data_IF_100901749374
#
_entry.id   IF_100901749374
#
_cell.length_a   1.000
_cell.length_b   1.000
_cell.length_c   1.000
_cell.angle_alpha   90.00
_cell.angle_beta   90.00
_cell.angle_gamma   90.00
#
_symmetry.space_group_name_H-M   'P 1'
#
loop_
_entity.id
_entity.type
_entity.pdbx_description
1 polymer ?
#
# COMPACT_ATOMS: atom_id res chain seq x y z
N UNK A 1 -1.54 -51.17 68.11
CA UNK A 1 -1.21 -51.90 69.34
C UNK A 1 -0.81 -50.02 70.09
N UNK A 2 -1.19 -48.90 71.11
CA UNK A 2 -0.96 -47.95 71.67
C UNK A 2 -1.68 -46.78 70.86
N UNK A 3 -2.51 -46.40 71.83
CA UNK A 3 -2.68 -45.56 72.59
C UNK A 3 -1.53 -44.61 73.29
N UNK A 4 -1.62 -43.61 73.06
CA UNK A 4 -2.70 -42.71 73.91
C UNK A 4 -2.29 -41.08 74.13
N UNK A 5 -3.14 -40.07 74.89
CA UNK A 5 -2.75 -38.75 74.81
C UNK A 5 -2.46 -37.47 73.88
N UNK A 6 -3.74 -36.69 73.22
CA UNK A 6 -4.39 -35.97 74.17
C UNK A 6 -4.00 -34.13 74.43
N UNK A 7 -4.04 -33.52 73.92
CA UNK A 7 -4.77 -32.21 74.12
C UNK A 7 -3.64 -31.08 75.32
N UNK A 8 -3.32 -30.35 74.99
CA UNK A 8 -3.34 -28.84 75.78
C UNK A 8 -3.04 -27.75 74.83
N UNK A 9 -4.12 -26.75 75.33
CA UNK A 9 -3.80 -25.17 75.49
C UNK A 9 -4.46 -24.25 74.26
N UNK A 10 -5.47 -23.82 73.73
CA UNK A 10 -5.66 -22.95 72.91
C UNK A 10 -5.98 -21.58 74.24
N UNK A 11 -5.98 -20.26 74.09
CA UNK A 11 -6.37 -19.49 72.93
C UNK A 11 -5.58 -18.60 72.28
N UNK A 12 -6.08 -17.95 71.06
CA UNK A 12 -6.30 -16.19 71.13
C UNK A 12 -5.33 -15.38 70.38
N UNK A 13 -5.19 -15.03 69.28
CA UNK A 13 -4.67 -13.44 68.82
C UNK A 13 -3.16 -13.34 68.63
N UNK A 14 -2.63 -13.54 66.96
CA UNK A 14 -3.08 -12.43 66.74
C UNK A 14 -2.90 -12.70 65.31
N UNK A 15 -3.12 -12.07 64.17
CA UNK A 15 -3.10 -11.81 62.98
C UNK A 15 -1.45 -11.66 62.52
N UNK A 16 -0.86 -12.03 61.28
CA UNK A 16 -0.48 -11.64 60.30
C UNK A 16 0.56 -12.58 59.44
N UNK A 17 0.00 -13.09 58.95
CA UNK A 17 0.23 -14.38 58.03
C UNK A 17 0.26 -14.31 56.52
N UNK A 18 0.51 -13.56 55.32
CA UNK A 18 0.58 -13.29 54.08
C UNK A 18 1.60 -13.82 53.42
N UNK A 19 1.36 -15.32 53.00
CA UNK A 19 2.27 -15.96 52.14
C UNK A 19 2.35 -15.78 51.05
N UNK A 20 3.42 -15.03 51.44
CA UNK A 20 4.21 -14.20 49.87
C UNK A 20 5.17 -15.47 49.07
N UNK A 21 4.07 -16.21 48.06
CA UNK A 21 4.07 -16.92 47.06
C UNK A 21 4.71 -16.04 45.91
N UNK A 22 6.60 -15.80 46.22
CA UNK A 22 6.91 -15.60 45.01
C UNK A 22 7.20 -16.75 43.41
N UNK A 23 6.42 -16.16 42.86
CA UNK A 23 6.14 -16.58 41.56
C UNK A 23 7.46 -15.90 40.62
N UNK A 24 8.49 -17.06 41.07
CA UNK A 24 9.78 -16.59 40.09
C UNK A 24 8.80 -17.04 38.48
N UNK A 25 8.56 -16.17 38.20
CA UNK A 25 8.41 -15.99 36.32
C UNK A 25 10.12 -16.40 35.78
N UNK A 26 10.51 -17.81 35.37
CA UNK A 26 11.60 -17.70 34.50
C UNK A 26 11.78 -17.35 33.43
N UNK A 27 11.53 -15.85 33.36
CA UNK A 27 11.87 -15.18 32.40
C UNK A 27 12.61 -15.69 31.19
N UNK A 28 12.24 -16.53 30.22
CA UNK A 28 12.94 -17.41 28.97
C UNK A 28 13.04 -16.38 28.18
N UNK A 29 14.59 -15.88 28.29
CA UNK A 29 14.97 -14.66 27.18
C UNK A 29 15.05 -15.34 26.23
N UNK A 30 14.24 -15.36 25.36
CA UNK A 30 14.60 -15.53 23.59
C UNK A 30 15.20 -14.38 23.29
N UNK A 31 16.80 -14.38 23.30
CA UNK A 31 17.66 -13.21 23.29
C UNK A 31 17.07 -13.22 21.15
N UNK A 32 16.46 -11.69 21.17
CA UNK A 32 16.41 -11.65 19.40
C UNK A 32 17.55 -11.64 18.53
N UNK A 33 17.85 -12.54 17.23
CA UNK A 33 18.48 -12.51 16.82
C UNK A 33 19.04 -10.66 16.33
N UNK A 34 20.51 -10.83 16.57
CA UNK A 34 21.30 -8.95 16.29
C UNK A 34 21.83 -9.09 14.96
N UNK A 35 20.64 -7.95 14.50
CA UNK A 35 19.92 -7.76 13.24
C UNK A 35 21.34 -7.08 12.64
N UNK A 36 21.97 -7.26 11.05
CA UNK A 36 23.20 -6.40 10.95
C UNK A 36 22.68 -5.78 9.06
N UNK A 37 22.99 -4.25 8.63
CA UNK A 37 22.42 -4.18 7.51
C UNK A 37 24.17 -3.58 6.67
N UNK A 38 24.01 -4.02 5.37
CA UNK A 38 25.35 -3.99 4.57
C UNK A 38 24.67 -3.81 3.31
N UNK A 39 25.24 -2.80 2.41
CA UNK A 39 24.91 -3.16 1.18
C UNK A 39 25.71 -4.06 0.48
N UNK A 40 25.46 -4.65 -1.09
CA UNK A 40 26.12 -5.36 -2.22
C UNK A 40 27.19 -4.31 -2.45
N UNK A 41 28.74 -5.11 -2.12
CA UNK A 41 30.04 -4.98 -2.65
C UNK A 41 30.51 -4.14 -1.34
N UNK A 42 29.94 -4.23 -0.46
CA UNK A 42 30.97 -3.35 1.25
C UNK A 42 31.49 -4.82 2.04
N UNK A 43 32.53 -4.34 2.97
CA UNK A 43 32.83 -5.44 3.74
C UNK A 43 31.99 -5.10 5.15
N UNK A 44 31.41 -6.17 5.45
CA UNK A 44 30.11 -6.62 7.20
C UNK A 44 31.13 -7.01 7.83
N UNK A 45 31.06 -6.95 9.30
CA UNK A 45 31.43 -7.80 10.04
C UNK A 45 29.61 -8.41 10.64
N UNK A 46 29.76 -9.77 11.08
CA UNK A 46 28.95 -10.37 11.55
C UNK A 46 29.22 -10.78 13.26
N UNK A 47 29.02 -10.13 14.41
CA UNK A 47 29.35 -10.45 15.61
C UNK A 47 29.13 -11.31 16.39
N UNK A 48 30.08 -12.28 16.89
CA UNK A 48 29.69 -13.19 18.02
C UNK A 48 29.51 -13.40 19.30
N UNK A 49 28.32 -14.06 19.90
CA UNK A 49 28.14 -14.00 21.84
C UNK A 49 29.79 -14.21 22.31
N UNK A 50 30.44 -14.10 21.98
CA UNK A 50 31.72 -14.89 22.83
C UNK A 50 33.28 -13.98 22.23
N UNK A 51 33.76 -13.65 23.39
CA UNK A 51 34.75 -13.04 23.22
C UNK A 51 35.95 -13.79 24.19
N UNK A 52 37.32 -14.26 23.46
CA UNK A 52 38.22 -15.18 23.92
C UNK A 52 39.04 -14.47 25.06
N UNK A 53 38.97 -14.71 26.19
CA UNK A 53 39.87 -14.08 27.35
C UNK A 53 41.27 -13.84 26.73
N UNK A 54 41.74 -12.47 27.05
CA UNK A 54 43.29 -12.32 26.85
C UNK A 54 44.54 -13.29 26.82
N UNK A 55 44.02 -13.47 28.22
CA UNK A 55 44.96 -15.04 28.45
C UNK A 55 44.94 -16.01 27.76
N UNK A 56 44.29 -16.25 26.87
CA UNK A 56 43.83 -17.27 26.12
C UNK A 56 43.72 -17.06 24.75
N UNK A 57 44.38 -18.04 23.51
CA UNK A 57 44.05 -18.33 22.17
C UNK A 57 43.12 -18.88 21.34
N UNK A 58 42.64 -18.64 20.17
CA UNK A 58 41.48 -19.31 19.56
C UNK A 58 41.93 -21.33 19.47
N UNK A 59 43.65 -21.11 20.14
CA UNK A 59 44.04 -22.81 20.21
C UNK A 59 43.08 -23.85 21.43
N UNK A 60 42.58 -22.97 22.28
CA UNK A 60 41.76 -23.44 22.91
C UNK A 60 39.99 -23.65 22.67
N UNK A 61 40.06 -23.32 20.97
CA UNK A 61 38.53 -23.11 20.98
C UNK A 61 37.46 -23.86 19.60
N UNK A 62 36.74 -23.86 19.53
CA UNK A 62 36.55 -24.42 17.66
C UNK A 62 35.35 -23.52 18.17
N UNK A 63 35.18 -22.91 16.50
CA UNK A 63 34.45 -21.95 16.07
C UNK A 63 33.98 -22.14 14.75
N UNK A 64 32.55 -22.17 14.57
CA UNK A 64 31.44 -22.29 13.60
C UNK A 64 31.10 -21.37 13.35
N UNK A 65 30.51 -20.65 12.04
CA UNK A 65 29.78 -19.77 11.84
C UNK A 65 28.92 -20.62 10.47
N UNK A 66 27.44 -20.62 10.59
CA UNK A 66 26.60 -21.41 9.64
C UNK A 66 25.77 -20.48 9.38
N UNK A 67 25.06 -20.69 7.91
CA UNK A 67 23.73 -20.30 7.44
C UNK A 67 22.97 -21.10 7.64
N UNK A 68 21.45 -20.24 7.58
CA UNK A 68 20.51 -21.41 7.88
C UNK A 68 20.34 -22.88 8.63
N UNK A 69 21.41 -22.62 9.97
CA UNK A 69 22.14 -24.33 10.52
C UNK A 69 22.33 -25.16 9.44
N UNK A 70 22.68 -24.96 7.78
CA UNK A 70 23.11 -26.06 7.24
C UNK A 70 24.34 -25.66 6.38
N UNK A 71 24.69 -24.62 5.89
CA UNK A 71 25.91 -24.04 4.85
C UNK A 71 26.52 -23.70 6.18
N UNK A 72 28.03 -24.60 6.24
CA UNK A 72 29.02 -24.50 6.92
C UNK A 72 30.01 -22.91 6.12
N UNK A 73 29.44 -21.70 6.98
CA UNK A 73 30.09 -20.60 6.46
C UNK A 73 31.90 -20.39 6.52
N UNK A 74 32.21 -20.58 7.39
CA UNK A 74 33.66 -20.52 7.91
C UNK A 74 34.01 -21.38 9.13
N UNK A 75 34.78 -22.30 9.17
CA UNK A 75 35.01 -23.35 10.74
C UNK A 75 36.26 -23.37 10.85
N UNK A 76 36.63 -22.78 12.10
CA UNK A 76 37.87 -23.13 12.61
C UNK A 76 38.20 -23.96 13.91
N UNK A 77 39.40 -24.89 14.42
CA UNK A 77 39.70 -25.51 15.67
C UNK A 77 41.16 -25.68 15.90
N UNK A 78 41.40 -25.45 16.92
CA UNK A 78 42.79 -25.32 17.86
C UNK A 78 43.54 -24.34 16.87
N UNK A 79 42.87 -23.08 16.30
CA UNK A 79 43.83 -21.63 15.33
C UNK A 79 43.84 -21.84 14.58
N UNK A 80 43.22 -23.01 13.91
CA UNK A 80 43.43 -23.53 12.10
C UNK A 80 42.26 -23.54 11.65
N UNK A 81 42.15 -22.77 10.14
CA UNK A 81 40.28 -23.17 9.69
C UNK A 81 40.94 -24.38 8.76
N UNK A 82 39.57 -25.35 9.38
CA UNK A 82 39.06 -26.27 8.71
C UNK A 82 38.73 -26.49 7.41
N UNK A 83 37.46 -25.53 7.34
CA UNK A 83 36.67 -25.32 5.86
C UNK A 83 36.00 -23.79 6.09
N UNK A 84 36.42 -23.57 4.89
CA UNK A 84 35.16 -22.56 4.20
C UNK A 84 33.65 -23.49 3.35
N UNK A 85 33.09 -22.83 2.64
CA UNK A 85 32.21 -23.84 1.63
C UNK A 85 32.50 -22.59 0.31
N UNK A 86 32.76 -22.97 -1.14
CA UNK A 86 32.66 -22.68 -2.19
C UNK A 86 32.30 -21.50 -2.32
N UNK A 87 31.00 -20.59 -1.68
CA UNK A 87 30.73 -19.09 -2.43
C UNK A 87 31.06 -18.26 -1.30
N UNK A 88 32.20 -18.62 -0.19
CA UNK A 88 32.94 -17.96 1.00
C UNK A 88 34.25 -17.93 0.69
N UNK A 89 34.44 -18.64 0.04
CA UNK A 89 35.92 -18.96 -0.56
C UNK A 89 36.36 -17.55 -0.84
N UNK A 90 38.07 -17.28 -0.54
CA UNK A 90 38.63 -15.62 0.21
C UNK A 90 38.15 -14.61 0.13
N UNK A 91 36.86 -14.66 0.56
CA UNK A 91 34.94 -13.81 1.02
C UNK A 91 35.62 -13.98 2.30
N UNK A 92 35.92 -14.49 3.29
CA UNK A 92 35.49 -14.66 4.60
C UNK A 92 36.59 -14.54 5.48
N UNK A 93 36.85 -13.95 6.57
CA UNK A 93 38.06 -13.71 7.57
C UNK A 93 37.07 -14.05 8.68
N UNK A 94 37.63 -14.26 10.14
CA UNK A 94 37.51 -14.80 11.02
C UNK A 94 38.42 -14.14 12.28
N UNK A 95 37.79 -13.04 13.15
CA UNK A 95 38.83 -12.17 14.43
C UNK A 95 39.06 -12.86 15.23
N UNK A 96 40.49 -13.13 15.52
CA UNK A 96 40.86 -14.28 16.67
C UNK A 96 40.46 -13.86 17.91
N UNK A 97 39.44 -13.03 18.29
CA UNK A 97 39.45 -12.23 19.59
C UNK A 97 38.35 -12.60 20.09
N UNK A 98 37.42 -11.74 19.26
CA UNK A 98 35.74 -11.49 19.42
C UNK A 98 35.09 -12.38 18.68
N UNK A 99 35.64 -12.94 17.08
CA UNK A 99 35.05 -14.20 16.73
C UNK A 99 33.78 -13.27 15.63
N UNK A 100 34.36 -12.62 15.61
CA UNK A 100 33.11 -11.69 14.46
C UNK A 100 33.85 -12.49 12.89
N UNK A 101 32.78 -13.28 12.38
CA UNK A 101 33.16 -13.20 10.58
C UNK A 101 32.52 -11.93 10.10
N UNK A 102 34.05 -11.76 9.38
CA UNK A 102 33.79 -10.68 8.47
C UNK A 102 33.59 -11.60 6.84
N UNK A 103 32.62 -10.58 6.32
CA UNK A 103 32.44 -11.11 4.65
C UNK A 103 32.76 -10.02 4.05
N UNK A 104 33.61 -10.06 2.75
CA UNK A 104 33.71 -8.70 1.50
C UNK A 104 34.09 -10.16 0.45
N UNK A 105 33.54 -9.33 -0.96
CA UNK A 105 32.49 -8.40 -0.76
C UNK A 105 31.09 -8.90 -0.42
N UNK A 106 30.30 -8.01 -0.09
CA UNK A 106 28.52 -8.37 -0.03
C UNK A 106 27.91 -8.87 -1.16
N UNK A 107 27.04 -9.90 -1.01
CA UNK A 107 26.18 -10.30 -2.31
C UNK A 107 24.80 -10.47 -1.87
N UNK A 108 24.17 -10.28 -2.50
CA UNK A 108 22.59 -10.33 -2.02
C UNK A 108 22.12 -11.56 -1.77
N UNK A 109 23.22 -12.45 -2.41
CA UNK A 109 23.05 -13.97 -1.74
C UNK A 109 23.36 -14.19 -0.09
N UNK A 110 24.61 -13.44 0.18
CA UNK A 110 24.40 -12.90 1.68
C UNK A 110 23.13 -12.88 2.79
N UNK A 111 22.20 -12.25 2.32
CA UNK A 111 21.03 -12.14 2.84
C UNK A 111 20.11 -13.12 3.64
N UNK A 112 20.39 -13.42 4.94
CA UNK A 112 19.94 -14.89 5.93
C UNK A 112 20.00 -14.30 7.35
N UNK A 113 19.96 -15.02 8.15
CA UNK A 113 20.44 -15.83 9.26
C UNK A 113 21.82 -16.25 9.50
N UNK A 114 22.89 -15.95 10.21
CA UNK A 114 23.85 -16.73 10.80
C UNK A 114 24.09 -17.13 12.15
N UNK A 115 24.28 -18.91 12.39
CA UNK A 115 24.60 -18.99 13.64
C UNK A 115 26.07 -18.84 14.08
N UNK A 116 26.58 -18.63 15.33
CA UNK A 116 27.87 -18.59 15.84
C UNK A 116 27.57 -19.53 17.02
N UNK A 117 28.36 -20.28 16.41
CA UNK A 117 28.43 -21.53 17.42
C UNK A 117 30.03 -21.91 18.00
N UNK A 118 30.22 -22.05 19.09
CA UNK A 118 31.86 -21.59 20.26
C UNK A 118 31.57 -22.60 21.27
N UNK A 119 32.78 -23.74 20.78
CA UNK A 119 33.40 -24.89 21.73
C UNK A 119 34.62 -24.11 21.97
N UNK A 120 34.49 -24.15 23.42
CA UNK A 120 35.62 -24.03 24.64
C UNK A 120 35.96 -26.06 24.59
N UNK A 121 37.34 -26.23 24.05
CA UNK A 121 37.83 -27.48 23.82
C UNK A 121 38.14 -27.90 24.76
N UNK A 122 39.23 -27.30 25.86
CA UNK A 122 39.43 -27.17 27.37
C UNK A 122 39.10 -26.76 28.71
N UNK A 123 37.92 -26.58 29.34
CA UNK A 123 36.78 -26.05 29.76
C UNK A 123 37.29 -26.71 31.17
N UNK A 124 37.26 -28.10 31.42
CA UNK A 124 37.22 -28.74 32.60
C UNK A 124 38.67 -29.73 32.21
N UNK A 125 38.64 -30.20 33.62
CA UNK A 125 39.94 -31.30 33.90
C UNK A 125 39.73 -32.58 33.09
N UNK A 126 38.68 -32.97 32.61
CA UNK A 126 37.92 -33.86 31.85
C UNK A 126 38.38 -33.84 30.09
N UNK A 127 38.88 -32.71 29.78
CA UNK A 127 38.97 -32.10 28.52
C UNK A 127 37.78 -32.14 27.82
N UNK A 128 36.53 -32.57 28.24
CA UNK A 128 35.47 -32.33 27.50
C UNK A 128 35.35 -30.66 26.72
N UNK A 129 35.25 -30.56 25.25
CA UNK A 129 34.33 -29.50 24.59
C UNK A 129 33.11 -29.49 24.82
N UNK A 130 32.89 -28.24 25.83
CA UNK A 130 31.37 -27.16 25.93
C UNK A 130 31.00 -26.23 25.07
N UNK A 131 30.35 -26.18 24.44
CA UNK A 131 29.55 -24.73 24.12
C UNK A 131 29.70 -23.62 25.28
N UNK A 132 30.15 -22.48 24.61
CA UNK A 132 29.90 -21.08 25.25
C UNK A 132 29.58 -20.32 24.67
N UNK A 133 29.37 -20.18 23.43
CA UNK A 133 28.25 -19.50 22.84
C UNK A 133 27.24 -20.23 21.45
N UNK A 134 26.10 -19.72 21.13
CA UNK A 134 25.48 -20.42 20.08
C UNK A 134 24.33 -19.63 20.31
N UNK A 135 24.53 -18.37 19.00
CA UNK A 135 23.63 -17.50 19.04
C UNK A 135 23.12 -16.86 17.51
N UNK A 136 21.99 -16.17 17.10
CA UNK A 136 21.69 -15.96 15.75
C UNK A 136 22.01 -14.55 15.31
N UNK A 137 22.41 -14.78 14.07
CA UNK A 137 22.47 -12.92 13.83
C UNK A 137 22.04 -12.72 12.40
N UNK A 138 21.36 -11.89 11.92
CA UNK A 138 20.57 -11.93 10.93
C UNK A 138 21.23 -10.42 10.18
N UNK A 139 21.67 -10.89 9.08
CA UNK A 139 22.52 -10.01 7.84
C UNK A 139 21.44 -9.73 6.81
N UNK A 140 21.10 -8.55 6.46
CA UNK A 140 19.80 -7.55 5.66
C UNK A 140 20.57 -7.07 4.69
N UNK A 141 20.87 -7.71 3.72
CA UNK A 141 21.39 -6.71 2.33
C UNK A 141 20.88 -6.03 1.66
N UNK A 142 21.17 -4.97 1.51
CA UNK A 142 20.58 -3.81 0.27
C UNK A 142 21.50 -4.07 -1.29
N UNK A 143 20.55 -3.98 -2.27
CA UNK A 143 21.13 -3.28 -3.87
C UNK A 143 20.66 -1.80 -4.44
N UNK A 144 20.92 -1.17 -4.32
CA UNK A 144 20.38 0.64 -4.35
C UNK A 144 19.84 0.52 -5.97
N UNK A 145 18.47 0.59 -6.02
CA UNK A 145 17.95 0.81 -7.05
C UNK A 145 18.65 1.86 -8.09
N UNK A 146 18.02 1.74 -9.23
CA UNK A 146 18.42 2.78 -10.26
C UNK A 146 17.42 4.21 -9.75
N UNK A 147 17.52 5.10 -10.18
CA UNK A 147 17.19 6.95 -10.57
C UNK A 147 15.82 5.68 -11.22
N UNK A 148 14.63 6.03 -11.07
CA UNK A 148 13.21 6.03 -11.17
C UNK A 148 12.81 6.90 -12.05
N UNK A 149 12.90 5.95 -13.61
CA UNK A 149 12.27 6.47 -14.89
C UNK A 149 10.89 7.04 -14.70
N UNK A 150 10.54 8.14 -15.37
CA UNK A 150 8.77 8.11 -15.22
C UNK A 150 8.11 8.65 -16.91
N UNK A 151 7.35 7.80 -17.62
CA UNK A 151 7.09 7.86 -18.97
C UNK A 151 5.77 8.08 -18.96
N UNK A 152 4.96 9.02 -19.65
CA UNK A 152 3.56 9.46 -19.60
C UNK A 152 2.77 9.13 -21.41
N UNK A 153 2.04 8.45 -21.80
CA UNK A 153 1.25 8.27 -22.92
C UNK A 153 0.00 8.94 -22.59
N UNK A 154 -0.30 9.59 -23.81
CA UNK A 154 -1.94 10.25 -24.13
C UNK A 154 -2.42 8.89 -24.58
N UNK A 155 -3.36 8.74 -24.26
CA UNK A 155 -4.70 8.09 -24.33
C UNK A 155 -5.65 8.43 -24.95
N UNK A 156 -6.06 10.18 -24.60
CA UNK A 156 -7.34 11.13 -25.04
C UNK A 156 -7.07 12.23 -24.06
N UNK A 157 -7.47 13.33 -25.41
CA UNK A 157 -7.39 14.50 -24.92
C UNK A 157 -9.09 15.08 -25.36
N UNK A 158 -9.18 15.90 -24.50
CA UNK A 158 -10.59 16.53 -24.20
C UNK A 158 -10.70 18.14 -23.86
N UNK A 159 -11.68 18.80 -24.07
CA UNK A 159 -11.22 20.43 -23.44
C UNK A 159 -11.19 20.48 -21.73
N UNK A 160 -11.22 19.66 -21.12
CA UNK A 160 -11.33 19.99 -19.92
C UNK A 160 -10.37 19.13 -19.28
N UNK A 161 -9.95 17.37 -19.50
CA UNK A 161 -8.87 16.94 -19.14
C UNK A 161 -8.17 15.88 -20.44
N UNK A 162 -6.61 15.90 -20.71
CA UNK A 162 -6.00 14.79 -21.10
C UNK A 162 -5.95 13.47 -20.13
N UNK A 163 -6.50 12.73 -21.01
CA UNK A 163 -5.80 11.03 -20.09
C UNK A 163 -4.96 10.24 -20.58
N UNK A 164 -3.85 10.11 -20.12
CA UNK A 164 -2.71 9.69 -19.93
C UNK A 164 -2.22 8.24 -19.23
N UNK A 165 -1.57 7.45 -19.27
CA UNK A 165 -1.51 6.08 -18.96
C UNK A 165 0.23 7.02 -18.48
N UNK A 166 0.42 6.86 -17.50
CA UNK A 166 1.88 7.30 -16.85
C UNK A 166 2.78 5.34 -15.90
N UNK A 167 3.90 5.33 -16.98
CA UNK A 167 4.52 4.27 -16.12
C UNK A 167 6.00 4.85 -15.23
N UNK A 168 6.11 4.38 -14.02
CA UNK A 168 7.04 4.46 -13.68
C UNK A 168 7.93 3.38 -13.17
N UNK A 169 9.42 3.24 -13.28
CA UNK A 169 9.70 1.89 -12.85
C UNK A 169 11.09 2.49 -12.75
N UNK A 170 12.00 1.18 -12.24
CA UNK A 170 13.26 1.47 -11.64
C UNK A 170 14.28 -0.31 -11.08
N UNK A 171 15.47 -0.16 -11.29
CA UNK A 171 15.86 -1.42 -11.69
C UNK A 171 16.70 -1.66 -10.35
N UNK A 172 17.38 -3.26 -10.57
CA UNK A 172 18.54 -3.56 -9.85
C UNK A 172 18.48 -3.66 -8.84
N UNK A 173 17.67 -3.16 -7.76
CA UNK A 173 17.69 -3.02 -6.23
C UNK A 173 17.15 -4.14 -5.75
N UNK A 174 17.46 -4.38 -4.06
CA UNK A 174 17.22 -5.47 -3.13
C UNK A 174 16.85 -4.98 -1.84
N UNK A 175 16.13 -4.82 -0.87
CA UNK A 175 15.02 -5.94 -1.07
C UNK A 175 14.08 -5.30 -1.96
N UNK A 176 12.55 -6.37 -2.05
CA UNK A 176 11.20 -6.20 -2.58
C UNK A 176 10.99 -4.95 -2.75
N UNK A 177 10.72 -3.78 -3.05
CA UNK A 177 10.42 -2.10 -3.42
C UNK A 177 8.71 -2.16 -3.02
N UNK A 178 8.60 -0.63 -2.42
CA UNK A 178 7.30 -0.03 -2.65
C UNK A 178 7.22 0.55 -3.93
N UNK A 179 6.55 0.97 -4.52
CA UNK A 179 5.99 2.09 -5.47
C UNK A 179 5.20 3.11 -4.77
N UNK A 180 5.95 4.75 -4.41
CA UNK A 180 4.55 5.29 -3.78
C UNK A 180 4.43 6.59 -4.48
N UNK A 181 3.75 7.30 -4.50
CA UNK A 181 3.72 8.49 -5.74
C UNK A 181 2.94 9.72 -5.05
N UNK A 182 3.42 11.15 -5.75
CA UNK A 182 2.35 12.51 -5.36
C UNK A 182 1.87 12.89 -6.33
N UNK A 183 0.76 13.45 -6.67
CA UNK A 183 -0.05 13.91 -7.73
C UNK A 183 -1.09 14.88 -7.21
N UNK A 184 -1.30 16.38 -7.53
CA UNK A 184 -2.27 17.29 -7.16
C UNK A 184 -2.42 16.96 -5.78
N UNK A 185 -1.47 17.47 -5.08
CA UNK A 185 -1.05 17.45 -3.12
C UNK A 185 -1.54 15.95 -2.73
N UNK A 186 -2.43 15.11 -3.57
CA UNK A 186 -2.84 13.91 -2.91
C UNK A 186 -2.04 12.43 -3.10
N UNK A 187 -1.69 11.47 -2.39
CA UNK A 187 -0.88 9.92 -2.76
C UNK A 187 -1.82 9.70 -3.62
N UNK A 188 -0.71 8.72 -4.17
CA UNK A 188 -1.01 7.95 -5.36
C UNK A 188 -1.20 6.07 -5.06
N UNK A 189 -1.69 5.39 -5.63
CA UNK A 189 -1.48 4.10 -6.01
C UNK A 189 -1.09 3.33 -7.02
N UNK A 190 -0.42 2.73 -6.86
CA UNK A 190 0.31 2.59 -8.40
C UNK A 190 -0.18 1.31 -8.44
N UNK A 191 -0.44 1.00 -9.46
CA UNK A 191 -0.61 -0.79 -9.79
C UNK A 191 1.05 -1.31 -10.18
N UNK A 192 1.37 -2.23 -9.60
CA UNK A 192 3.03 -2.39 -9.41
C UNK A 192 3.16 -3.38 -9.87
N UNK A 193 4.12 -3.70 -10.70
CA UNK A 193 4.84 -5.26 -11.20
C UNK A 193 5.70 -5.41 -10.51
N UNK A 194 6.73 -6.95 -10.09
CA UNK A 194 7.53 -6.51 -9.64
C UNK A 194 8.41 -7.80 -11.12
N UNK A 195 9.89 -7.80 -10.83
CA UNK A 195 10.06 -8.94 -11.89
C UNK A 195 11.83 -9.26 -11.04
N UNK A 196 12.21 -10.72 -10.09
CA UNK A 196 13.14 -11.34 -10.20
C UNK A 196 13.25 -12.82 -10.19
N UNK A 197 14.14 -12.91 -10.47
CA UNK A 197 14.24 -14.57 -10.62
C UNK A 197 14.59 -15.42 -9.26
N UNK A 198 14.40 -14.58 -8.30
CA UNK A 198 14.33 -15.63 -7.36
C UNK A 198 14.11 -14.98 -5.88
N UNK A 199 13.94 -15.38 -4.51
CA UNK A 199 13.64 -14.48 -3.80
C UNK A 199 15.21 -13.54 -3.37
N UNK A 200 16.13 -13.98 -3.60
CA UNK A 200 17.77 -13.35 -3.46
C UNK A 200 18.14 -13.18 -4.85
N UNK A 201 17.66 -12.51 -5.79
CA UNK A 201 18.17 -11.99 -6.78
C UNK A 201 17.83 -10.84 -7.16
N UNK A 202 18.77 -9.21 -7.30
CA UNK A 202 17.64 -8.15 -7.86
C UNK A 202 16.24 -8.06 -8.36
N UNK A 203 15.54 -7.21 -7.67
CA UNK A 203 14.34 -7.05 -8.35
C UNK A 203 14.52 -5.64 -9.35
N UNK A 204 13.21 -5.73 -10.60
CA UNK A 204 13.05 -4.55 -11.12
C UNK A 204 11.17 -4.18 -10.70
N UNK A 205 11.01 -3.04 -11.33
CA UNK A 205 9.37 -2.95 -10.65
C UNK A 205 8.93 -1.45 -11.47
N UNK A 206 7.92 -1.93 -11.91
CA UNK A 206 7.22 -0.93 -12.55
C UNK A 206 5.84 -0.61 -12.44
N UNK A 207 5.45 0.53 -11.84
CA UNK A 207 4.28 0.79 -11.29
C UNK A 207 3.79 2.01 -12.63
N UNK A 208 2.11 1.42 -13.20
CA UNK A 208 1.40 1.83 -13.38
C UNK A 208 0.27 2.68 -13.18
N UNK A 209 -0.42 3.54 -13.89
CA UNK A 209 -1.06 4.48 -13.15
C UNK A 209 -2.06 5.21 -14.76
N UNK A 210 -3.23 5.16 -14.86
CA UNK A 210 -3.79 5.88 -15.53
C UNK A 210 -4.18 6.98 -14.50
N UNK A 211 -4.00 8.35 -15.26
CA UNK A 211 -4.55 10.22 -14.90
C UNK A 211 -5.20 10.98 -15.84
N UNK A 212 -6.36 11.60 -15.02
CA UNK A 212 -6.85 12.24 -15.95
C UNK A 212 -6.04 13.80 -15.71
N UNK A 213 -5.22 14.47 -16.54
CA UNK A 213 -4.82 15.52 -16.03
C UNK A 213 -5.64 16.64 -16.79
N UNK A 214 -5.95 17.89 -15.84
CA UNK A 214 -6.86 18.93 -15.96
C UNK A 214 -6.56 20.39 -16.31
N UNK A 215 -5.03 20.15 -15.50
CA UNK A 215 -4.15 21.54 -15.59
C UNK A 215 -2.66 20.94 -15.42
N UNK A 216 -1.41 21.41 -15.94
CA UNK A 216 -0.19 21.23 -15.66
C UNK A 216 0.01 21.11 -14.32
N UNK A 217 0.72 19.68 -14.11
CA UNK A 217 0.85 19.26 -12.43
C UNK A 217 2.54 18.55 -12.51
N UNK A 218 2.81 18.84 -11.76
CA UNK A 218 4.49 17.46 -11.17
C UNK A 218 3.96 16.80 -10.72
N UNK A 219 4.02 15.56 -11.07
CA UNK A 219 3.87 14.10 -10.57
C UNK A 219 5.43 13.71 -10.33
N UNK A 220 5.40 13.55 -8.99
CA UNK A 220 6.36 12.94 -8.36
C UNK A 220 6.36 11.46 -8.02
N UNK A 221 6.84 10.23 -8.45
CA UNK A 221 7.14 8.63 -8.22
C UNK A 221 8.30 8.62 -7.46
N UNK A 222 8.19 7.86 -6.11
CA UNK A 222 8.77 7.43 -5.31
C UNK A 222 9.38 5.72 -4.96
N UNK A 223 10.69 5.34 -5.12
CA UNK A 223 10.60 3.77 -4.87
C UNK A 223 11.28 3.75 -3.72
N UNK A 224 10.73 2.91 -2.27
CA UNK A 224 10.70 2.96 -1.57
C UNK A 224 11.61 1.16 -0.72
N UNK A 225 12.65 1.48 -0.12
CA UNK A 225 13.21 -0.13 0.53
C UNK A 225 14.57 -0.20 1.51
N UNK A 226 14.15 -0.88 2.27
CA UNK A 226 14.34 -1.08 3.53
C UNK A 226 14.65 0.39 4.34
N UNK A 227 13.88 1.61 4.12
CA UNK A 227 13.70 2.75 4.57
C UNK A 227 14.69 4.06 3.61
N UNK A 228 15.24 3.19 2.98
CA UNK A 228 16.11 4.24 1.71
C UNK A 228 14.68 4.86 0.62
N UNK A 229 14.65 5.70 0.18
CA UNK A 229 14.01 6.36 -0.96
C UNK A 229 14.85 7.02 -1.92
N UNK A 230 14.37 6.86 -3.37
CA UNK A 230 14.78 6.90 -4.50
C UNK A 230 13.55 7.81 -5.09
N UNK A 231 13.78 9.02 -5.71
CA UNK A 231 12.51 9.57 -6.45
C UNK A 231 12.81 10.69 -7.53
N UNK A 232 11.37 10.64 -8.31
CA UNK A 232 12.28 11.90 -9.58
C UNK A 232 10.68 11.98 -9.80
N UNK A 233 10.52 13.25 -10.51
CA UNK A 233 8.96 13.97 -10.84
C UNK A 233 9.20 14.60 -12.45
N UNK A 234 7.84 14.32 -12.89
CA UNK A 234 7.87 14.65 -14.25
C UNK A 234 6.74 15.90 -14.18
N UNK A 235 6.37 16.58 -15.15
CA UNK A 235 5.59 17.66 -15.26
C UNK A 235 4.59 16.89 -16.75
N UNK A 236 3.35 16.39 -15.83
CA UNK A 236 2.42 16.16 -16.96
C UNK A 236 2.14 17.84 -17.41
N UNK A 237 1.53 17.56 -18.82
CA UNK A 237 1.15 18.92 -19.07
C UNK A 237 -0.47 18.49 -19.53
N UNK A 238 -1.45 19.42 -19.58
CA UNK A 238 -2.92 19.14 -20.02
C UNK A 238 -2.93 20.06 -21.71
N UNK A 239 -3.28 18.66 -22.40
CA UNK A 239 -3.20 19.27 -24.06
C UNK A 239 -4.33 20.33 -24.47
N UNK A 240 -4.51 20.97 -24.68
CA UNK A 240 -5.10 22.27 -25.21
C UNK A 240 -5.95 21.88 -26.89
N UNK A 241 -6.63 20.79 -27.05
CA UNK A 241 -7.00 20.35 -28.50
C UNK A 241 -8.74 21.05 -28.28
N UNK A 242 -8.85 22.25 -28.40
CA UNK A 242 -9.61 22.71 -28.41
C UNK A 242 -9.98 23.83 -29.31
N UNK A 243 -10.09 22.91 -31.04
CA UNK A 243 -10.95 23.86 -31.84
C UNK A 243 -12.71 23.82 -31.35
N UNK A 244 -12.99 24.89 -30.35
CA UNK A 244 -14.46 25.22 -30.32
C UNK A 244 -15.25 24.91 -31.11
N UNK A 245 -16.01 24.30 -31.23
CA UNK A 245 -17.57 23.87 -32.28
C UNK A 245 -17.77 25.22 -31.82
N UNK A 246 -18.00 25.57 -33.78
CA UNK A 246 -18.45 26.97 -34.49
C UNK A 246 -19.96 26.67 -34.10
N UNK A 247 -20.04 27.50 -33.11
CA UNK A 247 -21.86 27.48 -32.74
C UNK A 247 -22.71 28.31 -34.10
N UNK A 248 -23.56 27.53 -34.53
CA UNK A 248 -24.24 28.00 -35.83
C UNK A 248 -24.87 29.31 -35.33
N UNK A 249 -24.23 30.24 -36.84
CA UNK A 249 -24.77 31.72 -35.89
C UNK A 249 -26.22 32.16 -35.59
N UNK A 250 -26.73 32.44 -34.48
CA UNK A 250 -28.25 32.61 -34.46
C UNK A 250 -28.35 33.73 -34.79
N UNK A 251 -28.30 34.29 -35.85
CA UNK A 251 -28.97 35.41 -36.70
C UNK A 251 -30.12 34.74 -37.65
N UNK A 252 -29.43 32.93 -38.60
CA UNK A 252 -30.09 32.27 -39.04
C UNK A 252 -31.27 31.71 -38.38
N UNK A 253 -31.62 31.55 -37.16
CA UNK A 253 -33.02 31.32 -36.32
C UNK A 253 -33.68 32.94 -35.81
N UNK A 254 -32.85 33.58 -35.51
CA UNK A 254 -33.80 34.99 -35.32
C UNK A 254 -33.98 35.62 -36.63
N UNK A 255 -33.36 35.71 -37.69
CA UNK A 255 -34.25 35.83 -39.40
C UNK A 255 -35.41 35.19 -39.80
N UNK A 256 -35.32 33.94 -39.67
CA UNK A 256 -36.55 33.05 -39.58
C UNK A 256 -37.45 32.89 -39.01
N UNK A 257 -37.39 33.41 -37.95
CA UNK A 257 -38.70 33.75 -36.58
C UNK A 257 -39.21 35.12 -36.96
N UNK A 258 -38.29 36.25 -37.80
CA UNK A 258 -39.01 37.23 -37.96
C UNK A 258 -39.72 37.54 -39.10
N UNK A 259 -38.77 36.96 -40.37
CA UNK A 259 -39.91 35.93 -41.44
C UNK A 259 -41.22 36.04 -41.15
N UNK A 260 -41.25 35.07 -40.36
CA UNK A 260 -42.57 33.99 -39.93
C UNK A 260 -43.50 35.45 -39.48
N UNK A 261 -42.92 35.97 -38.55
CA UNK A 261 -43.76 36.65 -37.71
C UNK A 261 -44.51 37.40 -39.00
N UNK A 262 -43.75 38.54 -39.48
CA UNK A 262 -44.08 39.33 -40.66
C UNK A 262 -45.05 39.05 -41.29
N UNK A 263 -44.75 37.41 -41.85
CA UNK A 263 -45.73 37.06 -42.89
C UNK A 263 -47.89 36.53 -41.93
N UNK A 264 -47.34 36.14 -41.06
CA UNK A 264 -48.33 36.28 -39.86
C UNK A 264 -49.24 37.31 -39.51
N UNK A 265 -48.59 38.77 -39.30
CA UNK A 265 -48.92 39.68 -39.22
C UNK A 265 -49.94 40.20 -40.99
N UNK A 266 -48.70 39.99 -41.81
CA UNK A 266 -50.02 40.23 -43.34
C UNK A 266 -51.05 39.54 -43.41
N UNK A 267 -50.56 38.25 -42.46
CA UNK A 267 -52.08 37.36 -43.30
C UNK A 267 -53.31 37.87 -42.42
N UNK A 268 -52.97 38.42 -41.12
CA UNK A 268 -54.10 38.63 -40.16
C UNK A 268 -54.42 40.12 -41.00
N UNK A 269 -53.93 40.92 -41.53
CA UNK A 269 -54.28 42.38 -41.54
C UNK A 269 -54.94 42.08 -42.94
N UNK A 270 -54.71 41.20 -43.81
CA UNK A 270 -55.01 40.72 -45.32
C UNK A 270 -56.53 40.32 -44.69
N UNK A 271 -56.65 39.29 -43.58
CA UNK A 271 -57.69 38.64 -43.37
C UNK A 271 -59.32 39.54 -42.58
N UNK A 272 -58.74 40.54 -41.96
CA UNK A 272 -58.93 41.82 -41.50
C UNK A 272 -59.37 42.97 -42.72
N UNK A 273 -58.95 42.49 -43.76
CA UNK A 273 -59.60 43.46 -45.01
C UNK A 273 -60.39 42.97 -45.99
N UNK A 274 -60.85 41.15 -45.91
CA UNK A 274 -61.52 40.58 -46.47
C UNK A 274 -62.32 39.67 -46.01
N UNK A 275 -62.97 39.65 -45.06
CA UNK A 275 -63.79 39.80 -43.77
C UNK A 275 -64.74 40.77 -43.09
N UNK A 276 -65.60 41.49 -44.42
CA UNK A 276 -66.25 42.60 -43.95
C UNK A 276 -67.72 42.07 -42.95
N UNK A 277 -67.57 42.91 -42.07
CA UNK A 277 -68.44 42.57 -40.60
C UNK A 277 -69.76 41.64 -41.50
N UNK A 278 -70.16 40.64 -41.13
CA UNK A 278 -71.24 39.77 -41.02
C UNK A 278 -71.94 40.02 -38.98
N UNK A 279 -72.84 40.83 -39.00
CA UNK A 279 -73.40 40.71 -38.03
C UNK A 279 -74.30 42.02 -38.10
N UNK A 280 -75.59 41.56 -37.86
CA UNK A 280 -76.84 42.06 -38.10
C UNK A 280 -77.37 43.15 -37.33
N UNK A 281 -78.42 44.30 -37.94
CA UNK A 281 -78.99 45.21 -37.11
C UNK A 281 -80.44 45.39 -37.25
N UNK A 282 -81.25 44.63 -36.49
CA UNK A 282 -82.38 45.23 -36.07
C UNK A 282 -83.04 44.96 -34.66
N UNK A 283 -83.64 45.48 -34.49
CA UNK A 283 -84.25 45.33 -32.97
C UNK A 283 -85.59 44.74 -32.38
N UNK A 284 -85.94 44.40 -31.82
CA UNK A 284 -87.05 45.07 -30.85
C UNK A 284 -87.71 44.34 -29.40
N UNK A 285 -87.49 45.00 -28.84
CA UNK A 285 -88.33 44.71 -27.14
C UNK A 285 -88.59 43.65 -25.98
N UNK A 286 -88.47 44.08 -25.10
CA UNK A 286 -89.22 44.07 -23.62
C UNK A 286 -89.05 42.64 -22.97
N UNK A 287 -88.05 42.68 -21.64
CA UNK A 287 -88.93 42.74 -20.05
C UNK A 287 -88.82 42.02 -19.52
N UNK A 288 -88.69 41.99 -18.09
CA UNK A 288 -89.04 41.20 -17.01
C UNK A 288 -89.24 40.05 -16.51
N UNK A 289 -88.63 39.41 -15.15
CA UNK A 289 -88.36 38.65 -14.05
C UNK A 289 -87.17 37.61 -14.72
N UNK A 290 -86.57 36.94 -13.52
CA UNK A 290 -86.59 37.22 -11.56
C UNK A 290 -85.92 35.98 -10.76
N UNK A 291 -85.82 35.84 -10.39
CA UNK A 291 -84.59 34.77 -9.42
C UNK A 291 -84.96 33.59 -9.99
N UNK A 292 -84.38 31.90 -9.88
CA UNK A 292 -83.60 32.09 -8.04
C UNK A 292 -82.46 30.82 -8.54
N UNK A 293 -81.08 30.86 -7.13
CA UNK A 293 -80.57 29.46 -6.87
C UNK A 293 -81.21 28.17 -7.38
N UNK A 294 -80.92 27.30 -7.89
CA UNK A 294 -80.74 25.77 -6.96
C UNK A 294 -79.72 24.62 -7.72
N UNK A 295 -79.34 23.92 -6.52
CA UNK A 295 -78.30 22.42 -7.16
C UNK A 295 -79.25 21.16 -7.66
N UNK A 296 -78.20 20.30 -8.56
CA UNK A 296 -78.15 19.42 -8.23
C UNK A 296 -79.41 18.29 -8.14
N UNK A 297 -79.63 17.00 -9.04
CA UNK A 297 -79.34 15.80 -8.84
C UNK A 297 -79.04 14.89 -9.93
N UNK A 298 -78.75 13.90 -10.01
CA UNK A 298 -79.11 12.71 -10.04
C UNK A 298 -78.13 11.83 -11.99
N UNK A 299 -77.23 10.87 -11.21
CA UNK A 299 -76.98 9.90 -12.25
C UNK A 299 -77.46 8.38 -11.82
N UNK A 300 -77.17 7.63 -12.30
CA UNK A 300 -76.39 6.86 -13.96
C UNK A 300 -77.78 5.33 -14.13
N UNK A 301 -77.59 4.71 -14.89
CA UNK A 301 -76.34 3.95 -14.47
C UNK A 301 -75.55 3.21 -15.94
N UNK A 302 -74.40 2.64 -15.47
CA UNK A 302 -73.74 1.40 -15.86
C UNK A 302 -73.63 1.13 -18.20
N UNK A 303 -72.44 1.04 -18.07
CA UNK A 303 -71.98 -0.42 -18.74
C UNK A 303 -70.58 -1.05 -18.10
N UNK A 304 -70.30 -1.98 -17.71
CA UNK A 304 -68.86 -2.36 -17.17
C UNK A 304 -68.59 -3.68 -18.39
N UNK A 305 -67.64 -4.34 -18.37
CA UNK A 305 -66.63 -4.61 -17.95
C UNK A 305 -65.05 -5.24 -18.72
N UNK A 306 -64.13 -5.75 -18.43
CA UNK A 306 -63.09 -5.93 -16.85
C UNK A 306 -61.61 -5.94 -17.30
N UNK A 307 -60.41 -5.24 -16.35
CA UNK A 307 -59.44 -6.03 -16.22
C UNK A 307 -58.51 -6.25 -17.52
N UNK A 308 -57.17 -5.70 -17.34
CA UNK A 308 -56.00 -5.99 -16.66
C UNK A 308 -54.77 -5.02 -16.79
N UNK A 309 -54.61 -4.62 -15.38
CA UNK A 309 -53.46 -5.47 -14.60
C UNK A 309 -51.78 -5.89 -15.49
N UNK A 310 -51.10 -5.53 -14.50
CA UNK A 310 -50.77 -4.48 -13.49
C UNK A 310 -48.95 -3.65 -13.51
N UNK A 311 -48.75 -2.81 -12.74
CA UNK A 311 -47.62 -2.49 -12.75
C UNK A 311 -46.95 -2.45 -11.23
N UNK A 312 -45.39 -2.44 -11.31
CA UNK A 312 -44.81 -1.85 -10.21
C UNK A 312 -43.44 -2.46 -10.44
N UNK A 313 -42.29 -1.54 -10.82
CA UNK A 313 -41.10 -1.08 -10.10
C UNK A 313 -40.58 0.22 -10.20
#
# INVERSE_FOLDING_TARGET
MGCLAVMAGWPLKRWLGLTLVVLHLVTLDCALPKEVKSKVGEKVGLPCCHEIPSSESLRNYRVYWQKNTKEVVLAYSEGEKISDHDQYTNRTELDSKNLTLWISPVEILDNGTYQCVVQHLRFSHDFSPRVVCDAPVSLSVTADFSEPNITSNVINTTCESTEMVVTCSSHGGFPKPKISGVFNNGSLVWNTTWVSESSLSPYNVTGKLHLNVTKDVNLTCSVEYNGFVKSTSLLLTKTNDCIAPTMPPSYNVITATSIIFIIFLLAITLAARYFPRHACFHCSKNQDSMEEDEKESMKPPMICKMTSETSSL
#
